data_IF_141799000855
#
_entry.id   IF_141799000855
#
_cell.length_a   1.000
_cell.length_b   1.000
_cell.length_c   1.000
_cell.angle_alpha   90.00
_cell.angle_beta   90.00
_cell.angle_gamma   90.00
#
_symmetry.space_group_name_H-M   'P 1'
#
loop_
_entity.id
_entity.type
_entity.pdbx_description
1 polymer ?
#
# COMPACT_ATOMS: atom_id res chain seq x y z
N UNK A 1 -17.39 6.11 -21.66
CA UNK A 1 -18.06 4.84 -21.39
C UNK A 1 -17.80 4.63 -19.40
N UNK A 2 -19.37 4.79 -18.91
CA UNK A 2 -19.23 4.19 -17.37
C UNK A 2 -18.98 2.82 -17.06
N UNK A 3 -17.90 2.63 -16.82
CA UNK A 3 -17.55 0.97 -16.34
C UNK A 3 -18.61 0.28 -15.63
N UNK A 4 -19.58 -0.90 -16.44
CA UNK A 4 -20.32 -1.34 -15.27
C UNK A 4 -19.39 -2.72 -14.18
N UNK A 5 -18.40 -2.39 -14.00
CA UNK A 5 -17.73 -2.98 -12.78
C UNK A 5 -17.62 -2.04 -11.55
N UNK A 6 -18.63 -2.46 -10.66
CA UNK A 6 -18.21 -1.29 -9.14
C UNK A 6 -16.69 -0.92 -8.75
N UNK A 7 -17.07 0.12 -8.22
CA UNK A 7 -15.60 0.48 -7.61
C UNK A 7 -15.39 -0.53 -6.79
N UNK A 8 -13.79 -0.72 -6.78
CA UNK A 8 -13.11 -1.59 -5.61
C UNK A 8 -12.74 -0.11 -4.58
N UNK A 9 -13.56 -1.24 -3.69
CA UNK A 9 -12.75 0.01 -2.13
C UNK A 9 -12.03 -0.50 -1.03
N UNK A 10 -10.76 -0.07 -0.89
CA UNK A 10 -9.79 -0.46 -0.06
C UNK A 10 -9.92 -0.05 1.40
N UNK A 11 -9.96 -0.70 2.19
CA UNK A 11 -10.00 -0.42 3.61
C UNK A 11 -9.02 -0.04 4.38
N UNK A 12 -8.99 0.88 5.29
CA UNK A 12 -7.67 1.82 5.62
C UNK A 12 -7.40 1.48 7.28
N UNK A 13 -8.71 0.98 8.03
CA UNK A 13 -9.14 0.76 9.44
C UNK A 13 -7.80 0.25 10.20
N UNK A 14 -7.73 -0.83 9.36
CA UNK A 14 -6.77 -1.50 10.69
C UNK A 14 -5.29 -1.57 10.33
N UNK A 15 -4.64 -0.43 9.20
CA UNK A 15 -3.49 -0.09 9.30
C UNK A 15 -3.36 1.19 9.56
N UNK A 16 -3.79 2.53 8.75
CA UNK A 16 -3.82 3.73 8.60
C UNK A 16 -4.35 4.48 9.39
N UNK A 17 -5.80 3.98 9.77
CA UNK A 17 -5.85 4.66 11.15
C UNK A 17 -5.82 4.19 12.68
N UNK A 18 -5.21 3.07 12.35
CA UNK A 18 -4.61 2.34 13.91
C UNK A 18 -3.57 3.28 14.02
N UNK A 19 -2.58 3.82 13.24
CA UNK A 19 -1.24 4.20 13.03
C UNK A 19 -1.95 6.04 13.19
N UNK A 20 -2.56 6.26 12.44
CA UNK A 20 -2.57 8.14 12.91
C UNK A 20 -3.54 8.48 14.01
N UNK A 21 -4.57 7.26 14.66
CA UNK A 21 -5.07 8.10 16.00
C UNK A 21 -4.87 7.34 17.09
N UNK A 22 -4.29 6.55 16.83
CA UNK A 22 -4.21 4.96 18.05
C UNK A 22 -2.36 5.31 18.28
N UNK A 23 -1.58 6.06 17.63
CA UNK A 23 -0.08 5.72 17.23
C UNK A 23 0.32 3.85 17.13
N UNK A 24 -0.63 3.29 16.43
CA UNK A 24 -0.43 1.70 15.87
C UNK A 24 -0.49 0.69 17.35
N UNK A 25 -1.35 1.01 17.95
CA UNK A 25 -1.13 0.62 19.46
C UNK A 25 -2.74 -0.06 19.53
N UNK A 26 -3.26 -0.65 18.60
CA UNK A 26 -4.29 -1.50 18.75
C UNK A 26 -4.15 -2.79 18.81
N UNK A 27 -4.10 -3.25 19.59
CA UNK A 27 -3.97 -5.25 19.82
C UNK A 27 -4.49 -6.06 18.59
N UNK A 28 -4.07 -7.20 18.41
CA UNK A 28 -4.95 -7.90 17.61
C UNK A 28 -6.10 -8.81 18.10
N UNK A 29 -5.53 -8.91 19.17
CA UNK A 29 -7.03 -9.24 20.16
C UNK A 29 -8.68 -7.90 19.98
N UNK A 30 -7.97 -7.21 19.90
CA UNK A 30 -8.67 -6.51 19.82
C UNK A 30 -9.74 -5.47 17.86
N UNK A 31 -8.57 -6.46 16.87
CA UNK A 31 -9.04 -6.17 15.68
C UNK A 31 -9.91 -7.34 15.49
N UNK A 32 -9.60 -8.53 15.75
CA UNK A 32 -10.17 -10.04 15.58
C UNK A 32 -11.84 -9.80 15.57
N UNK A 33 -12.16 -9.42 16.71
CA UNK A 33 -13.79 -9.28 16.53
C UNK A 33 -14.62 -8.50 15.50
N UNK A 34 -13.87 -7.35 14.81
CA UNK A 34 -14.49 -6.71 13.27
C UNK A 34 -13.61 -7.31 12.42
N UNK A 35 -13.00 -8.32 12.58
CA UNK A 35 -12.60 -8.94 11.26
C UNK A 35 -13.46 -9.57 10.48
N UNK A 36 -14.73 -10.40 10.75
CA UNK A 36 -15.52 -11.54 10.11
C UNK A 36 -16.26 -10.25 9.33
N UNK A 37 -16.80 -9.20 10.41
CA UNK A 37 -17.58 -8.36 9.45
C UNK A 37 -17.12 -7.49 8.39
N UNK A 38 -15.84 -6.99 8.70
CA UNK A 38 -14.79 -6.63 6.99
C UNK A 38 -14.96 -7.63 6.04
N UNK A 39 -14.66 -8.47 6.45
CA UNK A 39 -14.58 -9.60 4.97
C UNK A 39 -15.67 -9.43 4.64
N UNK A 40 -16.90 -9.59 5.13
CA UNK A 40 -18.30 -9.81 4.41
C UNK A 40 -18.81 -8.47 3.70
N UNK A 41 -18.48 -6.95 3.87
CA UNK A 41 -18.15 -6.02 3.51
C UNK A 41 -17.96 -6.12 1.70
N UNK A 42 -17.00 -7.11 1.38
CA UNK A 42 -16.56 -7.19 0.10
C UNK A 42 -15.85 -6.30 -0.79
N UNK A 43 -15.03 -5.82 0.16
CA UNK A 43 -13.88 -4.56 -0.14
C UNK A 43 -13.00 -5.33 -1.42
N UNK A 44 -12.51 -4.42 -1.91
CA UNK A 44 -11.62 -5.17 -3.02
C UNK A 44 -10.02 -5.62 -2.24
N UNK A 45 -9.95 -4.93 -0.80
CA UNK A 45 -8.56 -5.16 -0.49
C UNK A 45 -8.99 -4.38 1.07
N UNK A 46 -8.22 -4.93 2.27
CA UNK A 46 -7.91 -4.46 3.52
C UNK A 46 -6.54 -4.08 3.80
N UNK A 47 -6.52 -3.02 4.08
CA UNK A 47 -4.94 -2.76 4.32
C UNK A 47 -5.12 -3.21 6.10
N UNK A 48 -4.42 -4.07 6.73
CA UNK A 48 -4.32 -4.54 7.89
C UNK A 48 -2.90 -4.34 8.10
N UNK A 49 -1.69 -4.19 7.18
CA UNK A 49 -0.22 -4.54 7.82
C UNK A 49 0.64 -3.51 6.73
N UNK A 50 1.72 -3.36 7.57
CA UNK A 50 3.03 -2.43 7.05
C UNK A 50 3.09 -1.28 7.91
N UNK A 51 3.97 -0.20 7.37
CA UNK A 51 4.28 0.68 8.12
C UNK A 51 4.89 0.72 9.37
N UNK A 52 4.47 1.05 10.35
CA UNK A 52 4.63 1.41 11.37
C UNK A 52 4.53 0.06 12.17
N UNK A 53 3.39 -0.86 11.66
CA UNK A 53 3.15 -1.69 12.48
C UNK A 53 3.86 -3.23 12.73
N UNK A 54 4.84 -3.12 11.73
CA UNK A 54 5.91 -4.25 12.44
C UNK A 54 6.85 -3.92 14.08
N UNK A 55 6.80 -2.67 13.51
CA UNK A 55 7.84 -2.13 14.80
C UNK A 55 7.11 -2.09 15.92
N UNK A 56 6.03 -1.24 15.65
CA UNK A 56 5.09 -1.04 17.15
C UNK A 56 4.51 -2.56 17.91
N UNK A 57 4.37 -3.92 16.93
CA UNK A 57 4.26 -4.55 17.36
C UNK A 57 5.48 -5.66 18.48
N UNK A 58 6.83 -5.21 18.00
CA UNK A 58 7.54 -5.62 18.45
C UNK A 58 7.78 -5.00 19.92
N UNK A 59 7.75 -3.79 19.67
CA UNK A 59 8.06 -3.02 20.84
C UNK A 59 7.27 -2.43 22.04
N UNK A 60 6.13 -2.33 21.61
CA UNK A 60 4.87 -1.77 22.56
C UNK A 60 3.70 -2.65 22.57
N UNK A 61 3.70 -3.71 21.99
CA UNK A 61 2.25 -4.67 22.06
C UNK A 61 3.19 -5.71 22.11
N UNK A 62 4.11 -6.26 22.23
CA UNK A 62 4.47 -7.64 22.85
C UNK A 62 4.55 -8.75 21.57
N UNK A 63 3.78 -8.15 20.57
CA UNK A 63 3.08 -9.39 19.61
C UNK A 63 3.92 -9.49 18.25
N UNK A 64 3.86 -10.67 18.24
CA UNK A 64 4.49 -11.22 16.67
C UNK A 64 3.94 -10.40 16.05
N UNK A 65 4.53 -9.66 15.01
CA UNK A 65 3.91 -8.86 13.87
C UNK A 65 3.76 -10.49 12.44
N UNK A 66 4.62 -11.36 12.06
CA UNK A 66 3.96 -12.13 11.22
C UNK A 66 2.46 -13.01 11.93
N UNK A 67 2.79 -13.04 13.15
CA UNK A 67 1.06 -13.70 13.56
C UNK A 67 -0.18 -12.84 12.95
N UNK A 68 0.50 -11.81 13.88
CA UNK A 68 -0.81 -10.49 13.29
C UNK A 68 -1.26 -10.78 11.99
N UNK A 69 -0.43 -10.98 11.00
CA UNK A 69 -1.09 -11.08 9.47
C UNK A 69 -1.25 -12.51 9.25
N UNK A 70 -1.34 -13.31 9.58
CA UNK A 70 -1.88 -14.82 9.48
C UNK A 70 -3.00 -15.10 10.35
N UNK A 71 -3.00 -14.30 11.49
CA UNK A 71 -4.63 -14.24 12.25
C UNK A 71 -5.56 -13.54 11.26
N UNK A 72 -5.47 -12.41 10.75
CA UNK A 72 -5.87 -11.06 10.17
C UNK A 72 -6.48 -12.27 9.08
N UNK A 73 -5.82 -12.74 8.64
CA UNK A 73 -5.96 -13.33 7.16
C UNK A 73 -6.85 -14.86 6.97
N UNK A 74 -6.31 -14.76 8.24
CA UNK A 74 -7.50 -16.37 8.84
C UNK A 74 -8.94 -15.80 9.26
N UNK A 75 -8.96 -14.49 9.79
CA UNK A 75 -10.51 -14.29 9.95
C UNK A 75 -11.19 -13.49 8.60
N UNK A 76 -9.95 -13.30 7.82
CA UNK A 76 -10.99 -12.42 6.26
C UNK A 76 -10.40 -12.92 5.28
N UNK A 77 -10.35 -14.58 5.42
CA UNK A 77 -10.50 -15.07 3.92
C UNK A 77 -10.54 -14.72 2.90
N UNK A 78 -11.54 -14.57 2.55
CA UNK A 78 -12.06 -13.91 1.08
C UNK A 78 -11.81 -12.14 0.71
N UNK A 79 -10.97 -11.42 1.63
CA UNK A 79 -10.53 -10.62 1.95
C UNK A 79 -9.24 -10.48 1.45
N UNK A 80 -8.54 -9.72 0.50
CA UNK A 80 -7.48 -9.61 0.15
C UNK A 80 -6.49 -8.45 0.89
N UNK A 81 -5.34 -9.72 1.73
CA UNK A 81 -4.46 -8.14 2.63
C UNK A 81 -3.69 -7.50 1.92
N UNK A 82 -4.16 -6.01 2.27
CA UNK A 82 -2.73 -5.08 2.00
C UNK A 82 -1.94 -4.69 3.24
N UNK A 83 -0.74 -4.80 2.45
CA UNK A 83 0.21 -3.66 3.18
C UNK A 83 0.98 -2.38 2.77
N UNK A 84 1.39 -1.71 3.32
CA UNK A 84 2.28 -0.20 2.87
C UNK A 84 3.43 -0.56 3.23
N UNK A 85 4.26 -0.22 1.84
CA UNK A 85 6.22 -1.17 2.08
C UNK A 85 6.40 0.19 1.47
N UNK A 86 7.63 0.52 2.49
CA UNK A 86 8.45 2.23 1.98
C UNK A 86 9.13 1.79 0.95
N UNK A 87 9.05 1.09 -0.17
CA UNK A 87 9.86 0.92 -0.84
C UNK A 87 11.66 -0.09 -0.42
N UNK A 88 12.67 0.76 -0.52
CA UNK A 88 14.09 0.09 -0.60
C UNK A 88 14.29 0.48 1.19
N UNK A 89 13.36 0.71 2.03
CA UNK A 89 13.37 1.29 3.61
C UNK A 89 12.62 0.11 3.86
N UNK A 90 11.99 -0.65 2.95
CA UNK A 90 10.83 -1.67 3.76
C UNK A 90 9.93 -1.28 4.60
N UNK A 91 10.21 -1.28 6.04
CA UNK A 91 9.61 -0.57 7.32
C UNK A 91 10.12 0.38 7.91
N UNK A 92 11.56 0.67 7.94
CA UNK A 92 12.58 1.57 8.45
C UNK A 92 12.59 2.61 8.03
N UNK A 93 13.73 3.49 7.80
CA UNK A 93 14.08 4.57 7.64
C UNK A 93 15.41 4.81 7.29
N UNK A 94 16.32 3.56 6.32
CA UNK A 94 17.37 3.36 5.64
C UNK A 94 16.98 2.97 4.85
N UNK A 95 17.99 2.40 3.74
CA UNK A 95 17.74 1.44 2.91
C UNK A 95 18.42 -0.04 2.99
N UNK A 96 17.61 -0.72 2.74
CA UNK A 96 18.31 -2.11 2.83
C UNK A 96 18.73 -2.40 1.75
N UNK A 97 19.48 -3.38 1.81
CA UNK A 97 19.97 -4.25 0.35
C UNK A 97 18.80 -5.17 -0.09
N UNK A 98 19.46 -5.28 -1.89
CA UNK A 98 18.30 -5.61 -2.75
C UNK A 98 17.82 -7.44 -1.73
N UNK A 99 18.90 -8.34 -1.56
CA UNK A 99 18.79 -9.32 -0.85
C UNK A 99 17.35 -9.33 0.40
N UNK A 100 18.04 -8.50 1.08
CA UNK A 100 16.81 -8.09 2.13
C UNK A 100 15.40 -7.60 1.87
N UNK A 101 15.50 -6.79 0.85
CA UNK A 101 14.13 -6.33 0.09
C UNK A 101 13.21 -7.93 -0.09
N UNK A 102 14.00 -8.54 -1.02
CA UNK A 102 13.20 -9.55 -1.56
C UNK A 102 13.18 -10.29 -0.70
N UNK A 103 13.85 -11.16 0.16
CA UNK A 103 13.41 -11.61 1.59
C UNK A 103 12.64 -11.88 2.33
N UNK A 104 12.27 -10.06 2.43
CA UNK A 104 11.36 -9.61 3.29
C UNK A 104 9.81 -10.01 2.50
N UNK A 105 9.70 -9.42 1.14
CA UNK A 105 8.47 -9.49 0.43
C UNK A 105 8.10 -11.28 0.28
N UNK A 106 9.31 -11.73 0.20
CA UNK A 106 8.94 -13.41 -0.05
C UNK A 106 8.11 -13.65 1.32
N UNK A 107 8.15 -13.14 3.19
CA UNK A 107 7.90 -13.68 4.07
C UNK A 107 7.08 -12.97 4.15
N UNK A 108 7.01 -11.85 3.64
CA UNK A 108 5.09 -10.97 3.24
C UNK A 108 4.19 -12.10 2.79
N UNK A 109 4.34 -12.41 1.75
CA UNK A 109 3.53 -13.34 0.83
C UNK A 109 3.28 -14.64 1.21
N UNK A 110 4.14 -15.13 2.23
CA UNK A 110 3.64 -16.26 3.00
C UNK A 110 3.07 -16.51 3.84
N UNK A 111 2.71 -15.22 4.79
CA UNK A 111 2.23 -14.67 5.81
C UNK A 111 1.35 -14.36 5.47
N UNK A 112 0.96 -14.28 4.16
CA UNK A 112 -0.57 -13.75 3.81
C UNK A 112 -0.97 -12.51 3.27
N UNK A 113 0.42 -11.86 3.03
CA UNK A 113 -0.40 -10.48 2.20
C UNK A 113 -0.30 -10.69 0.75
N UNK A 114 -1.20 -10.00 0.33
CA UNK A 114 -1.61 -9.80 -1.08
C UNK A 114 -1.61 -8.80 -2.39
N UNK A 115 -1.68 -7.86 -1.47
CA UNK A 115 -1.48 -6.40 -2.62
C UNK A 115 -0.37 -5.38 -1.45
N UNK A 116 0.64 -5.37 -1.99
CA UNK A 116 1.64 -4.19 -1.43
C UNK A 116 1.44 -2.91 -2.24
N UNK A 117 1.63 -2.09 -1.12
CA UNK A 117 1.09 -0.43 -1.79
C UNK A 117 2.58 0.29 -1.60
N UNK A 118 3.56 -0.39 -2.08
CA UNK A 118 4.68 0.21 -2.27
C UNK A 118 5.07 1.63 -3.01
N UNK A 119 5.50 2.65 -1.81
CA UNK A 119 5.79 3.79 -2.44
C UNK A 119 7.27 4.56 -1.36
N UNK A 120 7.62 5.76 -2.46
CA UNK A 120 8.76 6.21 -1.90
C UNK A 120 8.52 7.42 -1.43
N UNK A 121 8.74 8.42 -0.32
CA UNK A 121 8.39 9.38 0.25
C UNK A 121 8.88 10.50 -0.08
N UNK A 122 9.86 10.48 -1.18
CA UNK A 122 10.66 11.43 -1.96
C UNK A 122 10.05 10.94 -3.81
N UNK A 123 9.25 9.76 -3.63
CA UNK A 123 8.58 9.78 -4.98
C UNK A 123 10.44 9.25 -6.17
N UNK A 124 11.24 8.93 -5.54
CA UNK A 124 12.46 8.29 -6.06
C UNK A 124 12.05 6.91 -6.60
N UNK A 125 11.83 6.60 -7.67
CA UNK A 125 11.42 5.35 -8.58
C UNK A 125 12.21 4.11 -8.35
N UNK A 126 13.81 4.70 -7.89
CA UNK A 126 14.90 3.77 -7.69
C UNK A 126 14.82 2.66 -6.71
N UNK A 127 13.88 3.51 -5.83
CA UNK A 127 13.23 3.00 -4.50
C UNK A 127 12.38 2.09 -3.96
N UNK A 128 11.92 1.94 -5.43
CA UNK A 128 10.61 1.14 -5.91
C UNK A 128 10.94 -0.22 -6.44
N UNK A 129 11.90 -0.46 -7.11
CA UNK A 129 12.36 -1.04 -8.63
C UNK A 129 12.42 -2.47 -7.83
N UNK A 130 12.63 -2.81 -6.60
CA UNK A 130 13.28 -4.03 -6.28
C UNK A 130 12.22 -4.35 -5.44
N UNK A 131 11.70 -3.84 -4.88
CA UNK A 131 10.30 -4.18 -3.98
C UNK A 131 9.02 -4.42 -5.57
N UNK A 132 8.51 -3.38 -5.97
CA UNK A 132 7.60 -4.03 -7.39
C UNK A 132 8.18 -5.40 -8.03
N UNK A 133 9.41 -5.42 -8.40
CA UNK A 133 9.97 -6.08 -9.02
C UNK A 133 9.69 -8.30 -7.90
N UNK A 134 10.12 -7.84 -6.57
CA UNK A 134 9.50 -9.03 -5.67
C UNK A 134 8.57 -9.48 -5.39
N UNK A 135 7.62 -8.49 -5.50
CA UNK A 135 6.24 -8.55 -5.58
C UNK A 135 5.52 -9.26 -6.85
N UNK A 136 5.95 -9.13 -7.67
CA UNK A 136 5.43 -9.71 -9.20
C UNK A 136 5.89 -10.89 -9.47
N UNK A 137 7.26 -10.97 -9.23
CA UNK A 137 7.79 -12.30 -9.05
C UNK A 137 7.16 -13.43 -8.12
N UNK A 138 6.80 -12.96 -6.83
CA UNK A 138 5.84 -13.65 -6.12
C UNK A 138 4.33 -14.32 -6.63
N UNK A 139 3.92 -13.61 -7.86
CA UNK A 139 2.53 -13.30 -8.23
C UNK A 139 1.53 -13.02 -7.18
N UNK A 140 2.15 -11.44 -6.63
CA UNK A 140 0.88 -11.07 -5.82
C UNK A 140 0.86 -9.80 -6.38
N UNK A 141 0.05 -8.74 -6.27
CA UNK A 141 0.00 -7.24 -6.90
C UNK A 141 0.51 -6.15 -6.53
N UNK A 142 1.43 -5.61 -7.53
CA UNK A 142 2.09 -4.40 -6.61
C UNK A 142 1.17 -3.44 -7.24
N UNK A 143 1.31 -2.53 -5.82
CA UNK A 143 0.80 -0.97 -6.18
C UNK A 143 1.65 0.00 -6.64
N UNK A 144 1.89 0.64 -7.49
CA UNK A 144 2.65 1.39 -7.08
C UNK A 144 2.41 2.88 -6.95
N UNK A 145 3.18 3.70 -6.42
CA UNK A 145 2.51 5.07 -5.30
C UNK A 145 3.37 6.21 -6.02
N UNK A 146 2.61 7.27 -6.20
CA UNK A 146 2.96 8.68 -6.42
C UNK A 146 2.49 9.09 -4.69
N UNK A 147 3.46 9.76 -4.56
CA UNK A 147 3.26 10.31 -2.81
C UNK A 147 3.28 11.83 -3.09
N UNK A 148 1.53 12.36 -3.62
CA UNK A 148 1.67 13.91 -4.06
C UNK A 148 1.44 14.28 -2.87
N UNK A 149 2.19 15.80 -3.54
CA UNK A 149 2.43 17.09 -3.10
C UNK A 149 2.44 18.26 -3.84
N UNK A 150 2.36 19.37 -2.97
CA UNK A 150 2.04 21.17 -4.03
C UNK A 150 3.60 21.54 -3.55
N UNK A 151 4.39 21.66 -4.69
CA UNK A 151 5.45 22.33 -4.51
C UNK A 151 6.23 22.90 -5.90
N UNK A 152 6.95 24.02 -6.41
CA UNK A 152 7.25 24.61 -7.29
C UNK A 152 7.35 23.76 -8.38
N UNK A 153 8.04 22.43 -8.33
CA UNK A 153 9.06 21.58 -8.95
C UNK A 153 7.96 20.49 -9.03
N UNK A 154 6.89 20.22 -8.64
CA UNK A 154 5.40 19.80 -9.06
C UNK A 154 4.81 20.01 -9.86
N UNK A 155 4.77 19.60 -11.18
CA UNK A 155 3.48 19.84 -12.11
C UNK A 155 2.68 18.85 -12.10
N UNK A 156 1.85 18.81 -13.49
CA UNK A 156 0.54 17.70 -13.61
C UNK A 156 1.65 16.79 -14.20
N UNK A 157 2.75 17.46 -15.21
CA UNK A 157 3.56 16.14 -16.06
C UNK A 157 4.58 15.97 -15.52
N UNK A 158 4.81 16.19 -14.50
CA UNK A 158 6.04 15.30 -13.39
C UNK A 158 5.20 14.26 -12.92
N UNK A 159 3.86 14.59 -12.04
CA UNK A 159 3.12 13.04 -11.82
C UNK A 159 2.54 12.36 -13.07
N UNK A 160 2.54 12.88 -14.46
CA UNK A 160 2.10 11.99 -15.23
C UNK A 160 3.45 10.98 -16.06
N UNK A 161 4.83 11.92 -15.51
CA UNK A 161 6.05 11.12 -15.91
C UNK A 161 6.43 10.15 -14.83
N UNK A 162 6.49 10.35 -13.21
CA UNK A 162 6.50 9.16 -12.55
C UNK A 162 5.47 8.39 -12.19
N UNK A 163 4.39 8.57 -12.93
CA UNK A 163 3.60 7.71 -12.85
C UNK A 163 3.59 6.35 -14.03
N UNK A 164 4.10 6.94 -15.49
CA UNK A 164 4.74 6.13 -16.58
C UNK A 164 5.62 5.34 -16.07
N UNK A 165 6.81 5.74 -15.02
CA UNK A 165 7.95 5.27 -14.75
C UNK A 165 7.53 4.02 -14.19
N UNK A 166 6.50 4.50 -12.90
CA UNK A 166 6.32 2.92 -11.88
C UNK A 166 5.15 2.04 -12.96
N UNK A 167 4.62 2.61 -13.62
CA UNK A 167 3.74 1.56 -14.75
C UNK A 167 5.52 0.61 -15.88
N UNK A 168 5.94 1.22 -16.34
CA UNK A 168 7.17 0.49 -16.75
C UNK A 168 8.07 -0.23 -15.72
N UNK A 169 8.21 0.01 -14.21
CA UNK A 169 8.44 -0.97 -12.88
C UNK A 169 7.58 -2.50 -13.20
N UNK A 170 6.93 -2.16 -13.68
CA UNK A 170 5.53 -3.40 -13.65
C UNK A 170 4.64 -3.46 -12.74
N UNK A 171 4.21 -2.26 -12.34
CA UNK A 171 3.11 -2.20 -11.50
C UNK A 171 2.05 -2.79 -11.97
N UNK A 172 0.87 -3.29 -10.92
CA UNK A 172 -0.43 -3.94 -11.35
C UNK A 172 -1.50 -2.65 -11.43
N UNK A 173 -0.90 -1.30 -10.54
CA UNK A 173 -1.80 -0.38 -10.19
C UNK A 173 -1.46 1.05 -9.99
N UNK A 174 -1.70 1.83 -9.82
CA UNK A 174 -1.15 2.95 -9.20
C UNK A 174 -1.85 3.65 -8.40
N UNK A 175 -1.78 3.94 -7.11
CA UNK A 175 -2.18 4.47 -5.95
C UNK A 175 -1.30 6.36 -5.95
N UNK A 176 -2.45 7.53 -5.62
CA UNK A 176 -2.48 8.74 -5.80
C UNK A 176 -2.10 8.92 -4.30
N UNK A 177 -0.98 8.78 -2.86
CA UNK A 177 -0.92 8.82 -1.90
C UNK A 177 -1.05 10.36 -1.25
N UNK A 178 -1.99 10.66 -0.80
CA UNK A 178 -2.25 12.55 -0.10
C UNK A 178 -2.20 12.35 1.11
N UNK A 179 -1.11 12.24 1.76
CA UNK A 179 -1.13 12.18 3.20
C UNK A 179 -1.22 13.22 3.94
N UNK A 180 -0.97 14.31 3.40
CA UNK A 180 -1.21 15.88 3.81
C UNK A 180 -2.96 16.68 3.59
N UNK A 181 -3.57 15.92 2.61
CA UNK A 181 -5.13 16.12 2.58
C UNK A 181 -4.63 17.10 1.30
N UNK A 182 -3.82 17.45 0.41
CA UNK A 182 -3.88 18.76 -0.33
C UNK A 182 -4.80 18.62 -1.51
N UNK A 183 -5.10 17.47 -2.02
CA UNK A 183 -5.33 17.71 -3.11
C UNK A 183 -6.89 17.90 -2.95
N UNK A 184 -7.51 18.57 -3.97
CA UNK A 184 -8.52 19.27 -3.93
C UNK A 184 -9.36 18.79 -5.19
N UNK A 185 -10.79 18.24 -4.69
CA UNK A 185 -11.35 18.07 -6.11
C UNK A 185 -11.79 17.85 -7.06
N UNK A 186 -10.80 19.53 -7.59
CA UNK A 186 -10.92 19.46 -9.48
C UNK A 186 -9.24 19.05 -9.67
N UNK A 187 -8.47 19.61 -8.87
CA UNK A 187 -7.20 18.76 -9.06
C UNK A 187 -7.26 17.46 -8.88
N UNK A 188 -7.77 16.90 -8.20
CA UNK A 188 -7.88 15.32 -8.28
C UNK A 188 -8.71 15.19 -9.83
N UNK A 189 -9.73 15.40 -10.21
CA UNK A 189 -10.71 15.38 -11.39
C UNK A 189 -9.71 15.50 -12.74
N UNK A 190 -9.01 16.82 -12.52
CA UNK A 190 -7.63 16.97 -13.69
C UNK A 190 -6.43 15.98 -13.08
N UNK A 191 -6.48 15.75 -11.97
CA UNK A 191 -4.86 14.72 -12.20
C UNK A 191 -5.38 13.40 -12.79
N UNK A 192 -6.59 12.49 -12.32
CA UNK A 192 -6.77 11.12 -12.81
C UNK A 192 -7.33 11.53 -13.82
N UNK A 193 -7.96 12.07 -14.81
CA UNK A 193 -8.19 12.31 -16.15
C UNK A 193 -7.04 11.99 -16.64
N UNK A 194 -6.19 12.87 -16.77
CA UNK A 194 -4.92 13.08 -17.24
C UNK A 194 -4.07 11.41 -17.21
N UNK A 195 -4.10 10.89 -16.18
CA UNK A 195 -3.67 9.50 -15.97
C UNK A 195 -3.99 8.97 -16.49
N UNK A 196 -5.32 8.62 -16.26
CA UNK A 196 -6.36 7.58 -17.28
C UNK A 196 -6.15 7.48 -18.47
N UNK A 197 -5.91 8.65 -19.10
CA UNK A 197 -5.24 8.71 -20.65
C UNK A 197 -3.56 8.42 -21.13
N UNK A 198 -2.67 8.40 -19.99
CA UNK A 198 -1.51 8.19 -20.47
C UNK A 198 -1.21 6.94 -19.52
N UNK A 199 -2.18 6.16 -18.97
CA UNK A 199 -1.43 4.82 -18.29
C UNK A 199 -2.69 3.56 -18.71
N UNK A 200 -1.75 2.50 -18.51
CA UNK A 200 -2.76 1.61 -18.69
C UNK A 200 -3.50 0.53 -17.97
N UNK A 201 -2.13 0.70 -16.37
CA UNK A 201 -2.76 -0.23 -15.63
C UNK A 201 -4.45 1.24 -14.32
N UNK A 202 -4.84 0.63 -13.82
CA UNK A 202 -6.10 1.37 -12.93
C UNK A 202 -5.21 2.07 -11.91
N UNK A 203 -5.95 3.45 -11.27
CA UNK A 203 -5.65 4.06 -10.42
C UNK A 203 -6.54 3.93 -9.77
#
# INVERSE_FOLDING_TARGET
MISDKPLGITDVVLRDASQSLLATRIRLDDMLPIAEKLDSVGYWSVESWGGATFDACIRYLGEDPWERIRELKKAMPNTPQQMLLRGQNILGYRHYSDDVVKKFVDTSVKNGVDVFRVFDAMNDTRNLKTAIKSVRENGKHAQGTISYTISPVHSLDTWIQLSKEIEDLGADSLAIKDMAGLLKPYVAFELVSNLKKSLKIPI
#
